data_IF_810318200686
#
_entry.id   IF_810318200686
#
_cell.length_a   1.000
_cell.length_b   1.000
_cell.length_c   1.000
_cell.angle_alpha   90.00
_cell.angle_beta   90.00
_cell.angle_gamma   90.00
#
_symmetry.space_group_name_H-M   'P 1'
#
loop_
_entity.id
_entity.type
_entity.pdbx_description
1 polymer ?
#
# COMPACT_ATOMS: atom_id res chain seq x y z
N UNK A 1 -39.55 -21.35 -63.77
CA UNK A 1 -38.93 -22.30 -64.65
C UNK A 1 -38.16 -23.01 -63.36
N UNK A 2 -38.70 -24.02 -62.82
CA UNK A 2 -38.74 -25.48 -63.24
C UNK A 2 -37.12 -25.79 -63.05
N UNK A 3 -36.57 -26.91 -62.21
CA UNK A 3 -37.08 -28.15 -62.58
C UNK A 3 -35.76 -28.91 -61.34
N UNK A 4 -36.10 -29.55 -60.66
CA UNK A 4 -36.90 -30.91 -60.45
C UNK A 4 -35.58 -31.95 -60.17
N UNK A 5 -35.25 -32.84 -59.45
CA UNK A 5 -35.34 -34.13 -59.29
C UNK A 5 -33.36 -34.53 -59.10
N UNK A 6 -33.03 -35.28 -58.25
CA UNK A 6 -33.79 -36.97 -57.93
C UNK A 6 -32.67 -37.42 -56.65
N UNK A 7 -33.46 -38.21 -56.03
CA UNK A 7 -33.43 -39.25 -55.23
C UNK A 7 -32.01 -40.08 -55.64
N UNK A 8 -31.18 -40.94 -54.68
CA UNK A 8 -30.68 -42.35 -54.56
C UNK A 8 -30.41 -42.51 -53.47
N UNK A 9 -31.32 -43.79 -52.97
CA UNK A 9 -31.26 -44.26 -51.70
C UNK A 9 -30.74 -45.72 -52.22
N UNK A 10 -29.18 -46.10 -51.29
CA UNK A 10 -28.94 -47.54 -50.61
C UNK A 10 -28.07 -47.14 -49.88
N UNK A 11 -28.36 -47.95 -48.80
CA UNK A 11 -28.83 -49.30 -47.82
C UNK A 11 -27.16 -50.01 -48.02
N UNK A 12 -26.67 -49.89 -46.45
CA UNK A 12 -26.10 -51.37 -45.95
C UNK A 12 -24.72 -51.06 -45.39
N UNK A 13 -24.30 -51.18 -44.69
CA UNK A 13 -23.12 -52.58 -44.16
C UNK A 13 -23.12 -51.93 -42.23
N UNK A 14 -23.27 -52.15 -41.47
CA UNK A 14 -23.19 -52.29 -40.43
C UNK A 14 -22.32 -53.06 -39.88
N UNK A 15 -20.59 -52.17 -39.26
CA UNK A 15 -19.55 -52.72 -39.16
C UNK A 15 -19.49 -52.68 -37.37
N UNK A 16 -20.05 -53.57 -36.21
CA UNK A 16 -19.84 -52.97 -35.21
C UNK A 16 -18.16 -53.34 -34.60
N UNK A 17 -17.48 -51.91 -34.71
CA UNK A 17 -16.12 -52.33 -34.29
C UNK A 17 -16.27 -52.36 -32.44
N UNK A 18 -16.27 -53.20 -32.15
CA UNK A 18 -15.99 -53.65 -30.05
C UNK A 18 -14.77 -53.05 -30.12
N UNK A 19 -14.72 -51.35 -30.28
CA UNK A 19 -13.27 -50.90 -29.35
C UNK A 19 -13.76 -51.36 -27.34
N UNK A 20 -12.63 -52.57 -26.88
CA UNK A 20 -12.07 -52.94 -25.94
C UNK A 20 -11.55 -51.68 -25.26
N UNK A 21 -12.13 -51.37 -24.10
CA UNK A 21 -11.57 -50.09 -23.59
C UNK A 21 -10.86 -50.75 -22.41
N UNK A 22 -9.83 -51.80 -22.75
CA UNK A 22 -9.06 -51.46 -21.25
C UNK A 22 -8.29 -50.54 -20.58
N UNK A 23 -9.11 -50.52 -19.79
CA UNK A 23 -8.78 -49.11 -18.65
C UNK A 23 -7.61 -50.17 -17.88
N UNK A 24 -6.22 -49.19 -18.57
CA UNK A 24 -5.21 -48.96 -17.24
C UNK A 24 -6.05 -48.36 -16.45
N UNK A 25 -6.12 -48.94 -15.19
CA UNK A 25 -5.87 -48.56 -14.19
C UNK A 25 -4.45 -48.88 -13.78
N UNK A 26 -3.43 -47.43 -14.21
CA UNK A 26 -2.37 -47.31 -13.42
C UNK A 26 -2.17 -47.22 -12.47
N UNK A 27 -2.42 -47.81 -11.39
CA UNK A 27 -1.97 -47.10 -9.54
C UNK A 27 -0.56 -47.41 -9.68
N UNK A 28 0.33 -46.54 -10.26
CA UNK A 28 1.23 -45.93 -9.99
C UNK A 28 1.79 -45.75 -7.83
N UNK A 29 2.21 -47.31 -7.77
CA UNK A 29 2.29 -47.34 -6.34
C UNK A 29 4.13 -47.15 -6.23
N UNK A 30 4.34 -45.82 -7.33
CA UNK A 30 5.79 -45.04 -6.82
C UNK A 30 5.26 -44.92 -5.39
N UNK A 31 6.61 -45.27 -4.50
CA UNK A 31 6.25 -44.96 -3.24
C UNK A 31 7.03 -43.38 -3.07
N UNK A 32 6.43 -42.27 -2.51
CA UNK A 32 6.51 -41.32 -2.39
C UNK A 32 8.10 -41.27 -1.57
N UNK A 33 9.44 -41.24 -2.16
CA UNK A 33 9.81 -40.46 -1.58
C UNK A 33 10.05 -39.18 -0.47
N UNK A 34 9.52 -39.09 0.46
CA UNK A 34 9.39 -37.98 1.37
C UNK A 34 10.88 -37.40 1.16
N UNK A 35 11.03 -36.99 0.26
CA UNK A 35 12.43 -35.68 0.25
C UNK A 35 12.27 -35.18 1.35
N UNK A 36 12.42 -35.43 2.73
CA UNK A 36 12.72 -34.48 3.75
C UNK A 36 14.30 -33.47 3.20
N UNK A 37 13.47 -32.94 3.02
CA UNK A 37 14.08 -31.59 2.55
C UNK A 37 14.60 -31.02 3.87
N UNK A 38 15.75 -31.02 4.92
CA UNK A 38 16.09 -30.48 5.70
C UNK A 38 15.67 -29.40 5.77
N UNK A 39 14.44 -29.23 6.55
CA UNK A 39 13.97 -28.04 7.40
C UNK A 39 14.97 -27.03 7.81
N UNK A 40 15.20 -26.25 6.83
CA UNK A 40 15.88 -25.39 7.23
C UNK A 40 15.75 -24.71 8.35
N UNK A 41 16.12 -25.03 9.81
CA UNK A 41 15.60 -24.48 10.55
C UNK A 41 16.05 -22.63 10.63
N UNK A 42 14.92 -22.13 10.59
CA UNK A 42 14.67 -20.85 10.28
C UNK A 42 15.15 -20.43 11.83
N UNK A 43 15.93 -19.73 11.62
CA UNK A 43 16.55 -19.26 13.09
C UNK A 43 15.64 -17.87 13.54
N UNK A 44 14.84 -18.01 14.30
CA UNK A 44 13.38 -16.91 14.32
C UNK A 44 13.50 -16.33 16.02
N UNK A 45 13.20 -14.98 15.98
CA UNK A 45 12.78 -14.45 17.08
C UNK A 45 11.42 -13.68 17.60
N UNK A 46 11.03 -13.22 18.47
CA UNK A 46 9.31 -13.04 18.58
C UNK A 46 10.01 -11.38 19.14
N UNK A 47 9.09 -10.48 18.50
CA UNK A 47 8.77 -9.43 18.81
C UNK A 47 7.98 -8.57 19.53
N UNK A 48 8.30 -8.04 20.32
CA UNK A 48 7.47 -7.28 21.30
C UNK A 48 7.07 -5.78 20.70
N UNK A 49 6.08 -5.17 20.29
CA UNK A 49 6.25 -4.05 20.16
C UNK A 49 5.40 -3.17 21.07
N UNK A 50 5.33 -2.23 21.78
CA UNK A 50 4.85 -0.98 22.52
C UNK A 50 4.46 -0.26 22.12
N UNK A 51 3.11 0.45 21.75
CA UNK A 51 3.38 1.92 21.00
C UNK A 51 1.82 2.29 21.36
N UNK A 52 1.68 4.16 21.28
CA UNK A 52 0.34 4.43 21.15
C UNK A 52 -0.01 5.04 19.98
N UNK A 53 -1.09 4.16 19.22
CA UNK A 53 -0.85 4.45 18.01
C UNK A 53 -2.47 5.26 17.54
N UNK A 54 -2.37 6.35 16.78
CA UNK A 54 -2.88 7.36 16.66
C UNK A 54 -3.23 7.38 14.88
N UNK A 55 -4.38 7.43 14.75
CA UNK A 55 -5.09 7.84 12.88
C UNK A 55 -4.69 6.51 12.09
N UNK A 56 -4.73 5.43 12.25
CA UNK A 56 -4.67 4.10 11.67
C UNK A 56 -6.11 4.44 10.81
N UNK A 57 -7.14 4.31 11.45
CA UNK A 57 -8.15 4.65 10.96
C UNK A 57 -9.38 5.70 10.00
N UNK A 58 -7.88 6.64 9.51
CA UNK A 58 -8.42 7.29 8.83
C UNK A 58 -7.80 6.78 7.32
N UNK A 59 -7.20 5.87 7.01
CA UNK A 59 -6.80 4.85 6.34
C UNK A 59 -8.17 4.27 5.23
N UNK A 60 -8.01 3.99 4.08
CA UNK A 60 -9.55 3.42 3.51
C UNK A 60 -9.13 3.70 2.26
N UNK A 61 -7.77 3.40 1.59
CA UNK A 61 -7.79 3.38 0.14
C UNK A 61 -6.84 1.44 0.16
N UNK A 62 -6.31 1.84 -0.54
CA UNK A 62 -5.06 0.66 -1.54
C UNK A 62 -4.08 0.27 -0.55
N UNK A 63 -3.73 1.34 0.36
CA UNK A 63 -2.37 2.00 1.61
C UNK A 63 -2.66 1.48 2.96
N UNK A 64 -2.28 0.90 3.50
CA UNK A 64 -2.09 0.82 4.79
C UNK A 64 -0.81 0.99 5.46
N UNK A 65 -1.06 1.21 6.82
CA UNK A 65 -0.61 1.39 7.60
C UNK A 65 -0.20 -0.05 8.69
N UNK A 66 1.04 -0.43 8.53
CA UNK A 66 1.40 -1.65 9.49
C UNK A 66 2.51 -1.64 10.40
N UNK A 67 3.13 -2.54 11.28
CA UNK A 67 4.32 -2.83 11.73
C UNK A 67 4.46 -3.75 10.44
N UNK A 68 6.40 -3.74 9.79
CA UNK A 68 6.80 -3.89 9.15
C UNK A 68 8.49 -4.45 9.34
N UNK A 69 8.44 -5.28 9.03
CA UNK A 69 10.25 -6.40 9.14
C UNK A 69 10.95 -5.93 7.76
N UNK A 70 11.84 -5.06 7.91
CA UNK A 70 12.77 -5.37 6.70
C UNK A 70 14.00 -5.93 6.60
N UNK A 71 14.26 -6.98 5.40
CA UNK A 71 15.66 -6.81 5.56
C UNK A 71 16.43 -5.71 5.07
N UNK A 72 18.29 -5.98 5.30
CA UNK A 72 19.19 -4.99 4.23
C UNK A 72 19.18 -4.28 3.03
N UNK A 73 18.30 -4.91 2.26
CA UNK A 73 18.12 -5.11 0.49
C UNK A 73 16.77 -4.80 0.13
N UNK A 74 15.96 -5.29 0.87
CA UNK A 74 13.98 -5.17 0.43
C UNK A 74 13.47 -3.78 0.35
N UNK A 75 12.91 -3.20 -0.26
CA UNK A 75 11.90 -2.79 -0.20
C UNK A 75 10.22 -3.71 0.13
N UNK A 76 10.39 -4.63 0.04
CA UNK A 76 9.49 -5.51 0.49
C UNK A 76 9.55 -6.00 2.11
N UNK A 77 8.56 -5.69 2.59
CA UNK A 77 8.58 -6.38 3.99
C UNK A 77 8.13 -7.75 4.08
N UNK A 78 9.32 -8.48 5.32
CA UNK A 78 9.23 -9.76 5.12
C UNK A 78 7.88 -10.18 5.58
N UNK A 79 7.99 -9.84 7.01
CA UNK A 79 6.56 -9.68 7.57
C UNK A 79 6.13 -8.52 7.94
N UNK A 80 4.91 -8.58 7.85
CA UNK A 80 3.97 -7.46 8.38
C UNK A 80 2.68 -7.63 9.27
N UNK A 81 2.44 -6.88 10.38
CA UNK A 81 0.90 -6.83 11.13
C UNK A 81 0.00 -5.54 10.88
N UNK A 82 -1.11 -5.71 10.36
CA UNK A 82 -1.99 -4.75 10.88
C UNK A 82 -1.77 -4.42 12.20
N UNK A 83 -1.50 -2.58 11.78
CA UNK A 83 -2.22 -1.94 12.98
C UNK A 83 -3.60 -1.64 13.10
N UNK A 84 -4.14 -1.01 14.44
CA UNK A 84 -5.09 -0.56 15.14
C UNK A 84 -5.09 1.04 15.23
N UNK A 85 -6.06 1.58 15.72
CA UNK A 85 -5.70 2.93 16.73
C UNK A 85 -5.60 2.38 18.23
N UNK A 86 -4.94 2.85 19.03
CA UNK A 86 -4.84 2.51 20.66
C UNK A 86 -5.86 2.69 21.17
N UNK A 87 -7.11 1.86 21.96
CA UNK A 87 -7.76 2.32 22.46
C UNK A 87 -7.87 3.45 23.54
N UNK A 88 -8.70 4.43 23.94
CA UNK A 88 -8.54 5.85 24.42
C UNK A 88 -8.67 5.24 25.85
N UNK A 89 -9.08 4.18 26.56
CA UNK A 89 -8.85 4.19 27.90
C UNK A 89 -7.57 2.70 28.11
N UNK A 90 -7.04 2.86 27.15
CA UNK A 90 -5.43 2.27 26.96
C UNK A 90 -3.71 3.43 27.10
N UNK A 91 -2.93 3.19 27.54
CA UNK A 91 -2.07 3.70 27.31
C UNK A 91 -1.17 3.64 25.83
N UNK A 92 -1.12 1.98 25.57
CA UNK A 92 -0.38 1.96 24.86
C UNK A 92 -0.97 0.26 24.48
N UNK A 93 -0.73 0.02 22.93
CA UNK A 93 -0.81 -1.07 22.88
C UNK A 93 0.59 -2.17 22.82
N UNK A 94 0.27 -3.85 22.71
CA UNK A 94 1.17 -4.76 22.66
C UNK A 94 0.86 -5.51 21.64
N UNK A 95 1.90 -5.09 20.67
CA UNK A 95 1.84 -6.37 19.45
C UNK A 95 2.47 -7.03 19.33
N UNK A 96 2.30 -8.30 19.37
CA UNK A 96 3.26 -9.62 18.98
C UNK A 96 3.43 -10.08 17.60
N UNK A 97 4.74 -10.46 17.49
CA UNK A 97 5.23 -10.97 15.65
C UNK A 97 6.00 -12.20 16.50
N UNK A 98 6.05 -13.04 15.96
CA UNK A 98 6.21 -14.28 16.19
C UNK A 98 7.12 -15.16 14.95
N UNK A 99 8.00 -15.61 15.27
CA UNK A 99 8.40 -15.98 13.45
C UNK A 99 9.46 -15.33 13.32
N UNK A 100 9.83 -13.94 13.83
CA UNK A 100 10.71 -13.06 12.80
C UNK A 100 11.86 -13.68 12.80
N UNK A 101 12.61 -13.42 11.07
CA UNK A 101 13.89 -14.45 10.93
C UNK A 101 14.96 -12.94 11.46
N UNK A 102 15.86 -13.81 11.64
CA UNK A 102 16.72 -12.86 12.11
C UNK A 102 18.08 -12.47 11.06
N UNK A 103 17.61 -12.75 9.71
CA UNK A 103 17.86 -11.40 8.58
C UNK A 103 17.19 -10.26 8.39
N UNK A 104 16.02 -10.05 9.44
CA UNK A 104 15.92 -8.51 9.51
C UNK A 104 16.72 -7.33 10.43
N UNK A 105 16.48 -6.68 9.67
CA UNK A 105 17.97 -5.18 10.09
C UNK A 105 16.55 -4.20 10.80
N UNK A 106 15.66 -3.79 10.13
CA UNK A 106 14.60 -2.66 10.64
C UNK A 106 13.34 -3.28 11.34
N UNK A 107 12.96 -2.87 12.09
CA UNK A 107 11.20 -3.00 11.92
C UNK A 107 10.76 -1.65 12.41
N UNK A 108 10.01 -1.83 11.41
CA UNK A 108 8.90 -0.14 10.53
C UNK A 108 7.96 0.01 11.51
N UNK A 109 7.31 1.18 11.41
CA UNK A 109 5.55 1.42 11.31
C UNK A 109 5.68 2.30 9.71
N UNK A 110 5.29 1.65 9.03
CA UNK A 110 5.18 2.03 7.50
C UNK A 110 3.91 2.17 6.78
N UNK A 111 4.13 3.29 5.68
CA UNK A 111 3.43 3.07 4.79
C UNK A 111 3.20 2.28 3.80
N UNK A 112 2.26 1.19 3.37
CA UNK A 112 2.36 0.03 2.42
C UNK A 112 2.33 0.01 1.49
N UNK A 113 2.35 -0.46 0.26
CA UNK A 113 1.42 -0.88 -0.94
C UNK A 113 0.79 -2.26 -1.03
N UNK A 114 -0.11 -2.46 -1.31
CA UNK A 114 -1.20 -3.91 -1.56
C UNK A 114 0.08 -5.04 -1.54
N UNK A 115 1.29 -5.23 -2.48
CA UNK A 115 2.08 -5.90 -2.44
C UNK A 115 3.10 -6.03 -1.16
N UNK A 116 3.02 -5.24 -0.25
CA UNK A 116 4.17 -5.21 0.74
C UNK A 116 5.19 -3.94 0.47
N UNK A 117 5.12 -3.51 -0.55
CA UNK A 117 6.25 -2.55 -0.77
C UNK A 117 6.14 -1.27 0.05
N UNK A 118 7.35 -0.67 0.10
CA UNK A 118 7.63 0.30 0.87
C UNK A 118 7.25 1.74 0.76
N UNK A 119 6.56 2.50 1.17
CA UNK A 119 5.98 3.73 0.12
C UNK A 119 6.45 4.60 1.11
N UNK A 120 6.63 4.56 2.61
CA UNK A 120 7.14 5.90 3.63
C UNK A 120 7.17 5.25 5.11
N UNK A 121 8.11 5.60 5.65
CA UNK A 121 8.65 4.91 7.37
C UNK A 121 8.01 6.21 8.16
N UNK A 122 7.41 6.14 8.94
CA UNK A 122 6.76 6.65 10.02
C UNK A 122 8.04 6.57 11.16
N UNK A 123 7.91 5.33 11.25
CA UNK A 123 9.02 4.99 12.33
C UNK A 123 10.16 4.14 12.44
N UNK A 124 10.63 3.81 12.30
CA UNK A 124 11.75 3.15 12.19
C UNK A 124 12.91 2.42 13.55
N UNK A 125 12.73 1.04 13.77
CA UNK A 125 14.00 1.05 14.46
C UNK A 125 14.69 -0.21 14.06
N UNK A 126 16.28 -0.35 14.64
CA UNK A 126 17.02 -0.97 14.20
C UNK A 126 16.76 -2.29 14.92
N UNK A 127 17.61 -3.77 14.28
CA UNK A 127 17.72 -4.84 15.16
C UNK A 127 18.80 -5.24 15.14
N UNK A 128 19.54 -5.77 16.41
CA UNK A 128 20.76 -5.74 16.57
C UNK A 128 21.18 -6.89 15.96
N UNK A 129 22.36 -7.52 15.27
CA UNK A 129 22.60 -8.52 14.61
C UNK A 129 23.31 -9.69 15.30
N UNK A 130 23.16 -9.50 17.03
CA UNK A 130 23.48 -10.61 18.07
C UNK A 130 22.08 -10.87 18.80
N UNK A 131 21.18 -11.98 18.42
CA UNK A 131 19.82 -12.03 18.49
C UNK A 131 20.01 -13.53 18.39
N UNK A 132 19.93 -14.21 19.28
CA UNK A 132 19.91 -15.49 19.74
C UNK A 132 18.12 -16.24 19.05
N UNK A 133 18.45 -17.24 18.95
CA UNK A 133 17.16 -18.08 18.80
C UNK A 133 16.42 -18.14 20.03
N UNK A 134 14.71 -17.68 19.80
CA UNK A 134 13.59 -17.48 20.87
C UNK A 134 14.07 -16.75 22.09
N UNK A 135 14.63 -15.20 21.61
CA UNK A 135 14.33 -14.38 22.08
C UNK A 135 13.53 -13.22 22.11
N UNK A 136 13.13 -12.89 22.64
CA UNK A 136 11.83 -11.80 22.87
C UNK A 136 12.50 -10.29 22.81
N UNK A 137 12.62 -9.40 21.59
CA UNK A 137 12.85 -8.44 21.38
C UNK A 137 11.95 -7.63 21.57
N UNK A 138 12.14 -6.54 22.70
CA UNK A 138 10.85 -5.31 23.02
C UNK A 138 11.46 -3.81 23.03
N UNK A 139 10.29 -3.34 21.73
CA UNK A 139 10.75 -1.95 21.32
C UNK A 139 9.13 -1.08 21.84
N UNK A 140 10.04 -0.62 22.76
CA UNK A 140 9.26 0.90 22.99
C UNK A 140 9.26 2.29 22.14
N UNK A 141 7.96 2.02 21.68
CA UNK A 141 7.79 3.00 19.88
C UNK A 141 7.54 4.33 20.34
N UNK A 142 6.71 4.83 22.08
CA UNK A 142 6.27 5.34 22.37
C UNK A 142 4.75 5.94 21.54
N UNK A 143 4.37 7.46 21.33
CA UNK A 143 3.65 7.62 20.78
C UNK A 143 3.94 7.75 19.27
N UNK A 144 3.07 7.06 18.42
CA UNK A 144 3.00 7.26 16.69
C UNK A 144 1.69 8.05 16.16
N UNK A 145 1.43 8.59 15.56
CA UNK A 145 1.24 9.45 14.60
C UNK A 145 0.96 9.21 13.17
N UNK A 146 -0.41 8.39 13.38
CA UNK A 146 -0.18 7.48 11.72
C UNK A 146 -1.32 8.03 10.83
N UNK A 147 -1.94 9.13 11.24
CA UNK A 147 -2.92 9.95 10.66
C UNK A 147 -2.72 10.24 8.96
N UNK A 148 -3.43 9.73 7.90
CA UNK A 148 -3.64 9.84 6.76
C UNK A 148 -3.00 11.18 5.90
N UNK A 149 -3.59 12.38 6.88
CA UNK A 149 -3.33 13.76 6.48
C UNK A 149 -2.09 14.12 6.87
N UNK A 150 -1.48 13.73 8.32
CA UNK A 150 -0.21 14.08 8.45
C UNK A 150 0.53 12.90 7.97
N UNK A 151 0.14 11.99 7.48
CA UNK A 151 1.25 11.76 6.78
C UNK A 151 1.55 12.19 5.07
N UNK A 152 0.45 13.09 4.61
CA UNK A 152 0.43 14.01 3.26
C UNK A 152 1.51 14.75 3.79
N UNK A 153 0.84 15.54 4.79
CA UNK A 153 1.91 16.93 5.19
C UNK A 153 3.42 16.30 5.07
N UNK A 154 3.68 15.25 6.36
CA UNK A 154 4.89 15.28 6.56
C UNK A 154 5.99 14.90 4.83
N UNK A 155 5.30 13.63 4.47
CA UNK A 155 6.25 12.79 3.35
C UNK A 155 6.14 14.06 1.87
N UNK A 156 4.69 14.66 1.28
CA UNK A 156 4.38 15.42 0.31
C UNK A 156 5.09 17.02 0.80
N UNK A 157 3.87 17.61 1.60
CA UNK A 157 4.42 18.67 1.53
C UNK A 157 5.57 19.47 1.94
N UNK A 158 6.05 18.88 2.97
CA UNK A 158 7.23 19.20 3.87
C UNK A 158 8.31 18.10 3.44
N UNK A 159 8.12 16.74 2.86
CA UNK A 159 9.15 15.55 2.41
C UNK A 159 9.63 16.57 0.28
N UNK A 160 8.46 16.71 -0.08
CA UNK A 160 8.64 16.79 -1.09
C UNK A 160 8.81 18.44 -1.85
N UNK A 161 9.54 19.28 -1.03
CA UNK A 161 9.28 20.54 -1.00
C UNK A 161 8.55 21.34 -1.59
N UNK A 162 7.22 20.89 -1.08
CA UNK A 162 6.19 21.68 -1.99
C UNK A 162 6.17 23.33 -0.80
N UNK A 163 6.75 23.02 0.79
CA UNK A 163 6.67 23.91 1.28
C UNK A 163 7.93 25.17 0.85
N UNK A 164 8.64 24.89 0.24
CA UNK A 164 10.08 25.58 -0.16
C UNK A 164 9.26 27.11 -0.71
N UNK A 165 8.20 26.57 -1.68
CA UNK A 165 7.65 27.50 -1.95
C UNK A 165 6.22 28.35 -1.81
N UNK A 166 5.71 27.20 -1.23
CA UNK A 166 4.20 27.36 -0.25
C UNK A 166 4.44 27.37 0.91
N UNK A 167 5.27 28.72 2.03
CA UNK A 167 5.12 28.72 3.50
C UNK A 167 6.10 30.10 3.91
N UNK A 168 5.96 30.48 5.25
CA UNK A 168 6.25 31.66 5.19
C UNK A 168 5.06 32.92 5.72
N UNK A 169 5.95 34.59 5.15
CA UNK A 169 5.01 35.49 5.17
C UNK A 169 4.42 35.62 3.85
N UNK A 170 5.01 35.22 3.06
CA UNK A 170 4.60 35.57 1.54
C UNK A 170 4.64 34.61 0.30
N UNK A 171 3.60 33.32 1.02
CA UNK A 171 4.05 31.82 -0.01
C UNK A 171 2.87 32.23 -1.26
N UNK A 172 4.04 31.36 -2.22
CA UNK A 172 3.15 31.60 -3.57
C UNK A 172 1.85 30.79 -3.51
N UNK A 173 0.70 31.67 -4.01
CA UNK A 173 -0.77 31.71 -4.68
C UNK A 173 -1.27 31.87 -3.08
N UNK A 174 -0.89 32.45 -2.21
CA UNK A 174 -1.35 32.74 -0.86
C UNK A 174 -1.71 31.08 -0.35
N UNK A 175 -0.90 30.32 -0.64
CA UNK A 175 -0.92 28.78 0.14
C UNK A 175 -0.35 28.60 0.89
N UNK A 176 -0.49 28.56 1.68
CA UNK A 176 0.86 28.32 3.17
C UNK A 176 0.44 26.62 3.48
N UNK A 177 1.73 26.01 3.20
CA UNK A 177 1.67 24.45 3.52
C UNK A 177 3.01 24.26 4.79
N UNK A 178 2.68 25.09 5.28
CA UNK A 178 3.95 24.86 6.90
C UNK A 178 3.14 23.92 7.75
N UNK A 179 3.70 23.07 8.17
CA UNK A 179 2.80 22.25 8.77
C UNK A 179 2.03 22.13 9.88
N UNK A 180 1.96 23.23 10.23
CA UNK A 180 0.70 23.63 11.58
C UNK A 180 -0.20 24.14 11.06
N UNK A 181 -0.32 24.38 9.66
CA UNK A 181 -1.10 25.61 8.92
C UNK A 181 -1.89 24.98 7.67
N UNK A 182 -1.22 23.82 7.07
CA UNK A 182 -1.44 23.41 5.46
C UNK A 182 -2.55 23.01 5.69
N UNK A 183 -3.68 22.20 6.67
CA UNK A 183 -4.59 21.63 6.80
C UNK A 183 -5.78 22.80 6.41
N UNK A 184 -5.59 24.33 7.40
CA UNK A 184 -6.76 24.99 6.99
C UNK A 184 -6.42 25.55 6.07
N UNK A 185 -5.28 26.16 5.69
CA UNK A 185 -5.13 26.65 4.50
C UNK A 185 -5.56 25.93 2.79
N UNK A 186 -6.15 24.34 3.04
CA UNK A 186 -6.25 23.87 1.61
C UNK A 186 -7.74 23.49 1.77
N UNK A 187 -8.17 23.14 3.03
CA UNK A 187 -9.59 22.65 3.35
C UNK A 187 -10.58 23.38 2.75
N UNK A 188 -11.88 22.91 1.33
CA UNK A 188 -12.77 24.41 1.81
C UNK A 188 -12.24 25.76 1.17
N UNK A 189 -10.89 25.93 1.09
CA UNK A 189 -10.15 27.42 0.52
C UNK A 189 -10.28 27.57 -1.08
N UNK A 190 -10.96 28.65 -1.57
CA UNK A 190 -10.90 28.20 -3.16
C UNK A 190 -9.65 29.13 -3.80
N UNK A 191 -8.73 28.35 -5.09
CA UNK A 191 -7.70 28.56 -5.03
C UNK A 191 -7.95 29.79 -5.89
N UNK A 192 -6.59 30.55 -5.76
CA UNK A 192 -6.36 31.85 -6.17
C UNK A 192 -6.14 31.72 -7.66
N UNK A 193 -5.45 30.90 -7.98
CA UNK A 193 -5.57 30.70 -9.28
C UNK A 193 -6.85 30.03 -10.64
N UNK A 194 -7.79 29.36 -9.34
CA UNK A 194 -8.80 29.31 -10.43
C UNK A 194 -10.13 29.31 -9.07
N UNK A 195 -10.32 30.56 -9.05
CA UNK A 195 -11.67 31.01 -7.88
C UNK A 195 -12.66 30.31 -7.67
N UNK A 196 -13.19 29.27 -9.34
CA UNK A 196 -14.12 29.13 -8.58
C UNK A 196 -14.18 27.03 -8.04
N UNK A 197 -12.82 27.04 -7.79
CA UNK A 197 -12.50 25.43 -7.75
C UNK A 197 -12.08 25.74 -6.13
N UNK A 198 -11.91 24.60 -5.43
CA UNK A 198 -11.34 24.74 -3.86
C UNK A 198 -10.15 24.39 -4.04
N UNK A 199 -8.95 24.47 -3.16
CA UNK A 199 -7.93 24.02 -3.27
C UNK A 199 -8.34 22.24 -2.70
N UNK A 200 -9.31 21.90 -2.12
CA UNK A 200 -9.54 21.02 -1.57
C UNK A 200 -11.53 20.98 -1.35
N UNK A 201 -11.54 19.93 -1.71
CA UNK A 201 -13.37 19.86 -1.81
C UNK A 201 -13.65 18.49 -1.16
N UNK A 202 -13.90 18.50 0.08
CA UNK A 202 -13.86 17.26 0.40
C UNK A 202 -15.47 16.06 -0.19
N UNK A 203 -14.98 15.09 -0.26
CA UNK A 203 -15.69 14.18 -1.01
C UNK A 203 -15.46 13.72 -2.89
N UNK A 204 -14.73 14.82 -3.25
CA UNK A 204 -14.59 14.96 -4.37
C UNK A 204 -13.19 15.65 -5.13
N UNK A 205 -11.99 14.26 -5.02
CA UNK A 205 -10.93 14.84 -5.62
C UNK A 205 -10.82 15.45 -6.99
N UNK A 206 -11.55 14.97 -7.78
CA UNK A 206 -11.64 15.28 -9.41
C UNK A 206 -11.64 16.52 -9.49
N UNK A 207 -12.84 17.47 -8.07
CA UNK A 207 -13.13 18.47 -8.47
C UNK A 207 -12.11 19.32 -7.77
N UNK A 208 -11.02 19.17 -7.16
CA UNK A 208 -10.10 19.09 -6.14
C UNK A 208 -8.79 20.38 -6.59
N UNK A 209 -8.76 21.50 -7.05
CA UNK A 209 -7.68 22.06 -7.02
C UNK A 209 -6.06 21.30 -7.04
N UNK A 210 -5.78 21.24 -5.88
CA UNK A 210 -4.65 20.41 -5.22
C UNK A 210 -4.37 19.16 -6.16
N UNK A 211 -5.33 18.00 -6.51
CA UNK A 211 -5.31 17.14 -7.18
C UNK A 211 -4.94 17.00 -8.55
N UNK A 212 -5.87 18.19 -8.77
CA UNK A 212 -5.22 18.25 -10.35
C UNK A 212 -4.44 19.03 -10.93
N UNK A 213 -3.67 20.13 -10.23
CA UNK A 213 -2.15 20.62 -10.07
C UNK A 213 -0.83 19.30 -10.45
N UNK A 214 -1.59 18.56 -9.90
CA UNK A 214 -0.51 17.07 -9.64
C UNK A 214 -0.24 16.62 -10.33
N UNK A 215 -2.07 16.10 -11.11
CA UNK A 215 -1.95 15.24 -12.29
C UNK A 215 -2.24 15.65 -13.06
N UNK A 216 -2.19 16.32 -13.72
CA UNK A 216 -2.64 17.40 -14.89
C UNK A 216 -1.44 18.58 -15.35
N UNK A 217 -0.58 18.06 -16.45
CA UNK A 217 0.08 19.35 -16.84
C UNK A 217 -0.45 20.73 -17.74
N UNK A 218 -1.46 20.38 -18.15
CA UNK A 218 -2.42 21.81 -18.82
C UNK A 218 -2.91 22.36 -17.79
N UNK A 219 -2.70 22.30 -16.24
CA UNK A 219 -3.29 23.52 -15.57
C UNK A 219 -2.70 24.40 -15.41
N UNK A 220 -2.41 25.25 -16.05
CA UNK A 220 -1.74 26.91 -16.21
C UNK A 220 -0.93 27.34 -14.65
N UNK A 221 -0.10 26.51 -14.60
CA UNK A 221 0.70 26.83 -13.73
C UNK A 221 2.36 27.43 -14.49
N UNK A 222 2.79 28.28 -14.13
CA UNK A 222 4.31 28.47 -14.39
C UNK A 222 5.36 27.85 -14.14
N UNK A 223 5.07 26.84 -12.70
CA UNK A 223 5.53 25.66 -12.28
C UNK A 223 4.88 23.98 -12.65
N UNK A 224 5.36 23.29 -13.08
CA UNK A 224 5.32 21.88 -13.57
C UNK A 224 5.05 21.32 -12.09
N UNK A 225 3.75 20.91 -11.27
CA UNK A 225 3.74 20.25 -10.08
C UNK A 225 3.57 18.71 -10.49
N UNK A 226 3.63 18.50 -11.46
CA UNK A 226 3.64 17.00 -11.87
C UNK A 226 5.47 16.10 -11.74
N UNK A 227 6.00 17.46 -12.14
CA UNK A 227 7.45 16.62 -11.75
C UNK A 227 7.96 16.58 -10.87
N UNK A 228 6.93 16.56 -9.43
CA UNK A 228 7.45 16.45 -8.21
C UNK A 228 7.50 14.70 -7.83
N UNK A 229 6.60 14.61 -8.80
CA UNK A 229 5.98 12.89 -8.42
C UNK A 229 6.76 11.92 -9.21
N UNK A 230 7.84 12.01 -9.44
CA UNK A 230 8.36 10.94 -10.47
C UNK A 230 8.49 9.47 -10.25
N UNK A 231 9.09 9.45 -8.91
CA UNK A 231 9.67 7.91 -8.51
C UNK A 231 7.78 7.55 -7.93
N UNK A 232 8.16 5.61 -7.64
CA UNK A 232 7.01 5.07 -7.30
C UNK A 232 6.59 5.36 -6.07
N UNK A 233 7.38 5.80 -4.81
CA UNK A 233 6.46 6.16 -3.91
C UNK A 233 5.49 7.38 -3.77
N UNK A 234 6.56 8.30 -5.10
CA UNK A 234 5.53 9.35 -4.77
C UNK A 234 4.77 9.73 -6.08
N UNK A 235 4.54 8.41 -6.60
CA UNK A 235 3.34 8.22 -7.60
C UNK A 235 1.93 7.77 -6.51
N UNK A 236 2.50 6.81 -5.51
CA UNK A 236 1.65 6.38 -4.89
C UNK A 236 0.69 6.86 -3.56
N UNK A 237 1.74 8.47 -3.33
CA UNK A 237 1.29 9.55 -2.49
C UNK A 237 0.24 10.35 -3.28
N UNK A 238 -0.37 10.23 -4.69
CA UNK A 238 -1.16 11.11 -5.80
C UNK A 238 -2.18 10.24 -5.70
N UNK A 239 -2.31 9.11 -5.16
CA UNK A 239 -3.41 7.94 -4.76
C UNK A 239 -3.81 8.02 -3.51
N UNK A 240 -3.43 8.31 -2.53
CA UNK A 240 -3.21 8.29 -1.32
C UNK A 240 -4.03 10.17 -0.91
N UNK A 241 -3.70 10.93 -1.41
CA UNK A 241 -4.38 12.51 -2.11
C UNK A 241 -5.64 12.07 -2.36
N UNK A 242 -5.51 11.85 -3.32
CA UNK A 242 -7.16 11.00 -4.38
C UNK A 242 -8.24 10.39 -3.22
N UNK A 243 -7.91 9.25 -2.46
CA UNK A 243 -8.09 8.25 -0.85
C UNK A 243 -8.81 9.42 0.10
N UNK A 244 -7.81 10.36 0.43
CA UNK A 244 -8.35 11.68 1.41
C UNK A 244 -8.96 12.20 1.56
N UNK A 245 -9.09 13.22 -0.15
CA UNK A 245 -10.23 13.50 -0.63
C UNK A 245 -11.35 13.00 -0.71
N UNK A 246 -11.59 11.87 -1.13
CA UNK A 246 -12.58 11.21 -1.83
C UNK A 246 -13.31 11.21 0.06
N UNK A 247 -12.80 10.72 0.51
CA UNK A 247 -12.70 10.02 2.28
C UNK A 247 -13.85 11.47 2.91
N UNK A 248 -13.91 12.49 2.49
CA UNK A 248 -14.10 13.93 3.23
C UNK A 248 -13.13 14.55 3.95
N UNK A 249 -11.63 14.30 3.45
CA UNK A 249 -10.24 15.06 3.81
C UNK A 249 -10.55 15.24 5.12
N UNK A 250 -10.62 14.47 6.10
CA UNK A 250 -10.94 14.43 7.57
C UNK A 250 -9.21 13.83 8.05
#
# INVERSE_FOLDING_TARGET
MTHLYAHIRRAGAALTLLVSLSSICSCDDGAIEEHHQPTQETNTYTLRFCANIKGVSSWNGQYSVALACFDSESEYAKTVKTLHDTDADEDRDTILLSGVGTDISTVEVAILSPLRRRIATIASFKISADISDSDTIVIDAGDIEADMFVSINRFVFQGNNCSRCHSGSSPASDLNLSADVAYSNILNIPSVKSPSTLRVKPGDADNSYLYRIITDENIGSHYAHTGLFTDAPQQAFIDIIKSWINAGAK
#
